data_IF_619227253284
#
_entry.id   IF_619227253284
#
_cell.length_a   1.000
_cell.length_b   1.000
_cell.length_c   1.000
_cell.angle_alpha   90.00
_cell.angle_beta   90.00
_cell.angle_gamma   90.00
#
_symmetry.space_group_name_H-M   'P 1'
#
loop_
_entity.id
_entity.type
_entity.pdbx_description
1 polymer ?
#
# COMPACT_ATOMS: atom_id res chain seq x y z
N UNK A 1 -10.56 34.00 47.14
CA UNK A 1 -9.48 32.83 46.65
C UNK A 1 -9.99 31.35 47.40
N UNK A 2 -10.61 30.51 46.08
CA UNK A 2 -10.89 29.65 46.32
C UNK A 2 -9.74 29.01 46.93
N UNK A 3 -9.60 27.98 47.57
CA UNK A 3 -8.42 27.65 47.96
C UNK A 3 -9.36 26.10 47.63
N UNK A 4 -8.82 25.47 46.14
CA UNK A 4 -9.53 24.12 45.90
C UNK A 4 -8.85 23.07 46.54
N UNK A 5 -8.39 22.40 47.46
CA UNK A 5 -7.91 21.70 48.15
C UNK A 5 -7.93 20.45 47.53
N UNK A 6 -7.10 20.24 46.85
CA UNK A 6 -7.11 19.09 45.82
C UNK A 6 -7.88 17.65 46.69
N UNK A 7 -8.53 17.06 45.83
CA UNK A 7 -9.40 15.85 45.91
C UNK A 7 -7.98 15.10 46.76
N UNK A 8 -8.13 14.02 47.60
CA UNK A 8 -7.18 13.16 48.47
C UNK A 8 -7.72 11.96 47.28
N UNK A 9 -6.53 12.28 46.58
CA UNK A 9 -6.30 10.58 45.77
C UNK A 9 -5.95 10.97 44.26
N UNK A 10 -6.08 12.35 44.21
CA UNK A 10 -5.63 12.73 42.62
C UNK A 10 -4.13 12.46 42.04
N UNK A 11 -3.61 11.99 41.18
CA UNK A 11 -2.38 11.51 40.70
C UNK A 11 -1.65 13.29 40.44
N UNK A 12 -0.53 13.51 41.24
CA UNK A 12 0.27 14.25 40.54
C UNK A 12 0.75 14.05 39.21
N UNK A 13 1.15 14.50 38.57
CA UNK A 13 2.26 14.26 36.88
C UNK A 13 3.64 13.63 37.50
N UNK A 14 4.11 14.11 38.22
CA UNK A 14 5.50 13.05 38.63
C UNK A 14 5.27 11.52 39.18
N UNK A 15 4.09 11.32 39.99
CA UNK A 15 2.99 9.82 40.31
C UNK A 15 2.78 9.65 39.11
N UNK A 16 2.43 10.17 38.15
CA UNK A 16 1.37 9.44 37.01
C UNK A 16 3.28 8.57 36.61
N UNK A 17 3.79 9.34 36.07
CA UNK A 17 4.67 9.18 35.42
C UNK A 17 5.49 7.52 36.10
N UNK A 18 5.68 8.19 36.94
CA UNK A 18 6.66 6.84 37.88
C UNK A 18 5.69 5.57 38.12
N UNK A 19 4.02 5.61 38.18
CA UNK A 19 3.45 4.90 38.09
C UNK A 19 3.37 3.87 36.58
N UNK A 20 3.28 5.07 35.61
CA UNK A 20 3.71 4.71 33.82
C UNK A 20 4.78 3.92 33.96
N UNK A 21 5.84 4.42 34.11
CA UNK A 21 7.01 3.61 34.20
C UNK A 21 7.29 2.21 34.65
N UNK A 22 6.56 2.63 36.12
CA UNK A 22 6.05 0.69 36.89
C UNK A 22 5.82 -0.09 36.19
N UNK A 23 4.72 0.30 35.79
CA UNK A 23 3.80 -0.53 34.28
C UNK A 23 4.45 -0.86 33.11
N UNK A 24 5.17 -0.18 32.51
CA UNK A 24 6.21 -0.34 31.91
C UNK A 24 6.89 -1.53 31.93
N UNK A 25 7.79 -1.60 32.95
CA UNK A 25 8.49 -2.75 33.78
C UNK A 25 7.77 -3.82 33.77
N UNK A 26 6.75 -3.82 34.50
CA UNK A 26 6.04 -5.26 34.48
C UNK A 26 4.96 -5.48 33.43
N UNK A 27 5.50 -4.82 32.08
CA UNK A 27 4.60 -5.40 30.84
C UNK A 27 5.15 -5.64 29.51
N UNK A 28 6.80 -5.08 29.94
CA UNK A 28 7.90 -5.06 29.34
C UNK A 28 7.67 -3.81 28.26
N UNK A 29 7.11 -2.79 28.27
CA UNK A 29 6.65 -2.08 27.29
C UNK A 29 8.09 -0.72 27.15
N UNK A 30 7.91 -0.04 26.28
CA UNK A 30 9.06 1.17 26.13
C UNK A 30 8.67 2.05 27.88
N UNK A 31 9.24 2.69 28.39
CA UNK A 31 9.22 3.13 29.38
C UNK A 31 9.55 4.94 29.30
N UNK A 32 9.79 5.62 27.92
CA UNK A 32 9.97 6.95 27.25
C UNK A 32 8.70 6.85 26.52
N UNK A 33 7.99 5.97 26.17
CA UNK A 33 6.25 6.27 25.51
C UNK A 33 5.47 5.99 26.92
N UNK A 34 5.58 5.21 27.43
CA UNK A 34 4.68 4.93 28.47
C UNK A 34 4.83 6.86 29.57
N UNK A 35 6.16 7.34 29.94
CA UNK A 35 5.99 8.49 30.04
C UNK A 35 5.70 9.93 29.80
N UNK A 36 5.72 9.71 28.14
CA UNK A 36 5.22 10.86 27.80
C UNK A 36 3.77 10.42 27.30
N UNK A 37 2.90 9.53 27.57
CA UNK A 37 1.72 8.87 27.74
C UNK A 37 1.32 9.34 28.84
N UNK A 38 1.96 8.95 29.93
CA UNK A 38 1.45 9.78 31.46
C UNK A 38 1.25 11.68 31.30
N UNK A 39 2.17 12.07 30.52
CA UNK A 39 2.21 13.61 30.87
C UNK A 39 0.80 13.94 29.75
N UNK A 40 0.96 13.34 29.00
CA UNK A 40 -0.60 13.87 27.72
C UNK A 40 -1.62 13.71 28.93
N UNK A 41 -1.85 12.29 29.17
CA UNK A 41 -2.62 11.71 29.98
C UNK A 41 -3.23 12.75 31.37
N UNK A 42 -2.61 13.25 32.12
CA UNK A 42 -2.28 14.01 33.33
C UNK A 42 -3.07 15.01 32.42
N UNK A 43 -2.50 15.97 31.66
CA UNK A 43 -2.60 17.01 31.03
C UNK A 43 -4.30 17.17 30.55
N UNK A 44 -4.54 16.18 29.86
CA UNK A 44 -5.73 15.99 29.10
C UNK A 44 -6.80 15.09 30.03
N UNK A 45 -7.32 14.29 31.20
CA UNK A 45 -7.94 14.13 31.92
C UNK A 45 -8.02 15.26 33.14
N UNK A 46 -9.55 15.60 33.23
CA UNK A 46 -9.62 16.45 34.48
C UNK A 46 -9.62 16.03 35.22
N UNK A 47 -9.06 16.41 36.56
CA UNK A 47 -8.06 16.37 38.17
C UNK A 47 -9.34 15.52 38.80
N UNK A 48 -10.69 15.26 38.97
CA UNK A 48 -11.86 13.93 39.01
C UNK A 48 -11.68 12.69 38.92
N UNK A 49 -10.49 12.52 37.86
CA UNK A 49 -10.46 11.18 37.03
C UNK A 49 -9.28 10.68 37.30
N UNK A 50 -8.01 11.44 37.40
CA UNK A 50 -6.70 11.48 37.81
C UNK A 50 -6.54 10.22 38.77
N UNK A 51 -6.98 8.98 38.62
CA UNK A 51 -6.96 7.96 39.23
C UNK A 51 -5.99 7.09 38.86
N UNK A 52 -4.97 6.18 39.63
CA UNK A 52 -3.50 5.35 38.92
C UNK A 52 -4.33 4.26 37.96
N UNK A 53 -5.43 3.77 38.64
CA UNK A 53 -6.12 2.45 37.55
C UNK A 53 -6.55 2.80 36.46
N UNK A 54 -6.91 4.11 36.47
CA UNK A 54 -7.66 4.84 35.45
C UNK A 54 -6.45 4.82 33.92
N UNK A 55 -5.74 5.61 35.23
CA UNK A 55 -3.94 5.30 33.85
C UNK A 55 -3.02 3.76 33.25
N UNK A 56 -3.36 3.47 34.26
CA UNK A 56 -2.98 1.69 33.88
C UNK A 56 -3.69 0.84 32.94
N UNK A 57 -5.67 1.42 32.74
CA UNK A 57 -6.39 0.93 32.35
C UNK A 57 -5.95 1.63 30.62
N UNK A 58 -5.95 3.13 30.62
CA UNK A 58 -5.40 3.90 29.41
C UNK A 58 -3.71 3.00 28.94
N UNK A 59 -3.16 3.12 30.09
CA UNK A 59 -1.95 2.44 29.17
C UNK A 59 -2.01 1.22 28.60
N UNK A 60 -2.69 0.21 28.69
CA UNK A 60 -2.70 -0.73 28.67
C UNK A 60 -3.35 -0.86 27.07
N UNK A 61 -4.80 -0.07 27.02
CA UNK A 61 -5.44 0.34 25.92
C UNK A 61 -4.45 1.28 24.35
N UNK A 62 -3.97 1.96 25.41
CA UNK A 62 -2.86 2.13 24.29
C UNK A 62 -2.17 1.69 23.52
N UNK A 63 -1.02 1.19 24.03
CA UNK A 63 0.05 -0.39 23.54
C UNK A 63 -1.13 -0.79 22.70
N UNK A 64 -1.94 -1.56 22.73
CA UNK A 64 -2.90 -2.19 22.23
C UNK A 64 -3.39 -1.42 21.15
N UNK A 65 -3.61 -0.37 21.27
CA UNK A 65 -4.53 0.16 19.98
C UNK A 65 -3.23 0.63 18.93
N UNK A 66 -1.99 0.91 19.76
CA UNK A 66 -0.35 1.17 18.73
C UNK A 66 -0.44 -0.18 17.91
N UNK A 67 -0.16 -0.86 18.39
CA UNK A 67 0.11 -2.50 18.28
C UNK A 67 -0.66 -3.02 17.03
N UNK A 68 -2.10 -3.19 17.44
CA UNK A 68 -3.10 -3.08 15.93
C UNK A 68 -2.76 -2.46 14.83
N UNK A 69 -2.84 -1.04 15.41
CA UNK A 69 -2.69 0.09 14.08
C UNK A 69 -1.34 -0.18 13.83
N UNK A 70 -0.25 -0.43 13.97
CA UNK A 70 0.89 -0.68 13.27
C UNK A 70 0.13 -2.12 12.58
N UNK A 71 -0.08 -3.49 13.00
CA UNK A 71 -0.41 -4.29 12.69
C UNK A 71 -1.52 -3.82 11.40
N UNK A 72 -2.43 -3.28 11.20
CA UNK A 72 -3.24 -2.70 10.22
C UNK A 72 -2.93 -2.40 9.18
N UNK A 73 -1.43 -1.70 8.87
CA UNK A 73 -0.84 -0.58 8.40
C UNK A 73 0.61 -1.75 7.75
N UNK A 74 0.81 -2.87 8.17
CA UNK A 74 1.23 -3.73 8.02
C UNK A 74 0.65 -4.51 6.78
N UNK A 75 -0.42 -5.10 7.02
CA UNK A 75 -1.05 -5.50 6.31
C UNK A 75 -1.82 -5.05 5.20
N UNK A 76 -2.06 -3.76 5.22
CA UNK A 76 -2.01 -3.12 3.88
C UNK A 76 -1.15 -2.73 2.75
N UNK A 77 0.05 -3.10 3.74
CA UNK A 77 1.23 -3.17 2.48
C UNK A 77 1.45 -4.39 1.94
N UNK A 78 0.88 -6.10 2.72
CA UNK A 78 0.86 -7.26 2.43
C UNK A 78 -0.16 -7.74 1.09
N UNK A 79 -1.04 -7.25 1.45
CA UNK A 79 -2.63 -7.03 0.37
C UNK A 79 -2.42 -6.22 -0.51
N UNK A 80 -1.60 -5.15 -1.09
CA UNK A 80 -0.99 -4.12 -1.95
C UNK A 80 0.62 -5.24 -2.49
N UNK A 81 0.97 -6.09 -2.09
CA UNK A 81 1.97 -6.65 -2.46
C UNK A 81 1.41 -8.06 -3.13
N UNK A 82 0.15 -8.87 -2.51
CA UNK A 82 -0.43 -9.68 -3.25
C UNK A 82 -0.67 -9.33 -4.25
N UNK A 83 -1.68 -8.19 -4.11
CA UNK A 83 -2.74 -7.46 -5.61
C UNK A 83 -1.36 -7.02 -6.57
N UNK A 84 -0.53 -6.80 -6.31
CA UNK A 84 0.56 -6.40 -7.50
C UNK A 84 1.96 -7.01 -7.43
N UNK A 85 1.17 -8.56 -7.22
CA UNK A 85 2.18 -9.35 -6.75
C UNK A 85 3.26 -9.80 -7.84
N UNK A 86 4.08 -11.23 -7.58
CA UNK A 86 4.95 -11.75 -8.81
C UNK A 86 4.12 -12.26 -10.03
N UNK A 87 2.93 -12.44 -10.01
CA UNK A 87 1.91 -12.92 -10.95
C UNK A 87 1.47 -12.04 -11.50
N UNK A 88 0.88 -11.04 -10.98
CA UNK A 88 0.78 -9.55 -12.19
C UNK A 88 2.12 -9.22 -12.91
N UNK A 89 2.95 -9.11 -11.83
CA UNK A 89 4.53 -8.81 -13.30
C UNK A 89 4.73 -9.88 -14.30
N UNK A 90 4.65 -11.06 -13.72
CA UNK A 90 4.79 -12.33 -14.77
C UNK A 90 3.76 -12.59 -15.62
N UNK A 91 2.52 -12.27 -15.65
CA UNK A 91 1.18 -11.61 -16.64
C UNK A 91 1.21 -10.84 -17.32
N UNK A 92 1.87 -9.86 -17.24
CA UNK A 92 2.64 -8.66 -17.78
C UNK A 92 4.00 -9.00 -18.86
N UNK A 93 4.55 -9.72 -18.16
CA UNK A 93 5.84 -10.15 -19.23
C UNK A 93 5.48 -11.10 -19.86
N UNK A 94 4.51 -11.75 -19.61
CA UNK A 94 4.02 -13.25 -20.93
C UNK A 94 3.16 -12.38 -21.58
N UNK A 95 2.00 -11.58 -21.37
CA UNK A 95 1.86 -10.50 -22.52
C UNK A 95 2.64 -9.89 -23.42
N UNK A 96 3.89 -9.42 -22.79
CA UNK A 96 4.92 -8.69 -23.45
C UNK A 96 5.18 -9.90 -24.91
N UNK A 97 5.71 -10.81 -24.50
CA UNK A 97 6.15 -12.49 -24.85
C UNK A 97 5.31 -12.83 -25.58
N UNK A 98 4.12 -12.37 -25.52
CA UNK A 98 3.31 -13.21 -26.53
C UNK A 98 2.79 -11.71 -27.69
N UNK A 99 2.94 -10.57 -27.26
CA UNK A 99 3.06 -9.52 -28.78
C UNK A 99 4.47 -9.48 -29.23
N UNK A 100 5.37 -10.04 -28.86
CA UNK A 100 6.53 -9.77 -29.73
C UNK A 100 6.72 -11.64 -30.14
N UNK A 101 6.10 -12.65 -29.73
CA UNK A 101 6.16 -13.67 -30.74
C UNK A 101 5.03 -13.36 -31.65
N UNK A 102 3.95 -12.62 -31.84
CA UNK A 102 2.87 -12.08 -32.36
C UNK A 102 3.49 -11.09 -33.41
N UNK A 103 4.59 -10.26 -33.36
CA UNK A 103 5.29 -9.58 -34.21
C UNK A 103 6.32 -9.90 -35.04
N UNK A 104 6.50 -11.21 -34.36
CA UNK A 104 7.78 -11.59 -35.59
C UNK A 104 6.93 -12.39 -36.66
N UNK A 105 5.85 -13.05 -36.07
CA UNK A 105 4.77 -13.68 -36.86
C UNK A 105 4.41 -12.88 -38.17
N UNK A 106 3.72 -11.97 -37.68
CA UNK A 106 3.53 -10.78 -38.51
C UNK A 106 4.66 -10.49 -39.84
N UNK A 107 5.52 -9.58 -39.35
CA UNK A 107 6.82 -9.78 -40.35
C UNK A 107 7.55 -11.15 -41.17
N UNK A 108 7.42 -12.39 -40.52
CA UNK A 108 7.45 -13.25 -41.58
C UNK A 108 6.48 -13.56 -42.46
N UNK A 109 5.12 -13.63 -42.31
CA UNK A 109 4.03 -13.22 -43.11
C UNK A 109 4.32 -12.51 -43.96
N UNK A 110 4.13 -11.07 -43.57
CA UNK A 110 5.15 -9.76 -44.58
C UNK A 110 6.03 -9.61 -45.28
N UNK A 111 7.19 -10.83 -44.89
CA UNK A 111 7.93 -11.28 -45.57
C UNK A 111 7.86 -11.94 -47.18
N UNK A 112 7.09 -13.25 -46.63
CA UNK A 112 6.67 -14.13 -47.92
C UNK A 112 5.74 -14.02 -48.86
N UNK A 113 5.70 -12.86 -49.25
CA UNK A 113 4.90 -11.83 -50.02
C UNK A 113 4.05 -12.55 -51.26
N UNK A 114 3.12 -12.80 -51.42
CA UNK A 114 2.65 -13.56 -52.67
C UNK A 114 0.84 -12.54 -53.30
N UNK A 115 0.39 -11.30 -52.56
CA UNK A 115 -0.42 -10.79 -52.55
C UNK A 115 -0.71 -9.79 -52.06
N UNK A 116 -1.91 -8.82 -52.02
CA UNK A 116 -2.10 -7.43 -51.84
C UNK A 116 -2.93 -7.84 -50.38
N UNK A 117 -3.83 -8.64 -50.37
CA UNK A 117 -4.56 -8.90 -49.70
C UNK A 117 -3.87 -9.56 -47.99
N UNK A 118 -2.83 -9.83 -48.42
CA UNK A 118 -1.61 -10.64 -47.71
C UNK A 118 -1.00 -9.66 -46.78
N UNK A 119 -0.75 -8.28 -47.70
CA UNK A 119 0.05 -7.54 -47.21
C UNK A 119 -0.93 -6.55 -46.26
N UNK A 120 -1.87 -5.95 -46.21
CA UNK A 120 -2.80 -5.43 -45.89
C UNK A 120 -2.91 -6.00 -44.14
N UNK A 121 -3.39 -7.05 -44.42
CA UNK A 121 -3.38 -7.66 -43.11
C UNK A 121 -2.55 -7.95 -42.01
N UNK A 122 -0.99 -8.47 -42.38
CA UNK A 122 0.33 -8.52 -42.13
C UNK A 122 0.70 -7.01 -41.97
N UNK A 123 0.57 -6.06 -42.22
CA UNK A 123 1.31 -4.88 -41.59
C UNK A 123 -0.11 -4.23 -40.40
N UNK A 124 -1.18 -4.79 -40.83
CA UNK A 124 -2.29 -4.33 -39.16
C UNK A 124 -2.22 -5.27 -38.19
N UNK A 125 -1.27 -6.46 -38.62
CA UNK A 125 -1.32 -7.49 -37.40
C UNK A 125 -0.03 -7.47 -36.61
N UNK A 126 1.55 -6.50 -37.61
CA UNK A 126 2.02 -5.85 -36.92
C UNK A 126 2.26 -4.78 -36.12
N UNK A 127 1.19 -3.57 -36.64
CA UNK A 127 0.90 -2.65 -35.87
C UNK A 127 -0.12 -2.45 -34.11
N UNK A 128 -0.67 -4.01 -34.68
CA UNK A 128 -1.31 -4.36 -32.99
C UNK A 128 -0.28 -4.89 -32.23
N UNK A 129 0.71 -5.67 -32.83
CA UNK A 129 1.66 -6.36 -31.78
C UNK A 129 2.42 -5.70 -31.02
N UNK A 130 2.63 -4.27 -32.02
CA UNK A 130 3.88 -3.30 -31.71
C UNK A 130 3.41 -2.52 -30.97
N UNK A 131 1.63 -2.13 -30.91
CA UNK A 131 1.47 -1.29 -29.98
C UNK A 131 1.10 -2.25 -28.10
N UNK A 132 0.73 -3.07 -28.80
CA UNK A 132 0.61 -4.11 -27.37
C UNK A 132 2.45 -4.15 -26.64
N UNK A 133 3.32 -4.13 -27.46
CA UNK A 133 4.56 -4.25 -26.81
C UNK A 133 4.87 -2.63 -26.48
N UNK A 134 4.93 -1.76 -26.71
CA UNK A 134 5.43 -0.13 -26.86
C UNK A 134 4.19 -0.04 -25.47
N UNK A 135 3.36 -0.73 -24.63
CA UNK A 135 2.55 -0.34 -23.73
C UNK A 135 3.21 -1.25 -22.21
N UNK A 136 4.01 -2.82 -22.55
CA UNK A 136 4.31 -3.08 -21.80
C UNK A 136 5.27 -2.62 -20.94
N UNK A 137 6.43 -1.81 -21.40
CA UNK A 137 7.35 -1.15 -20.46
C UNK A 137 6.71 -0.03 -19.43
N UNK A 138 5.61 0.97 -19.70
CA UNK A 138 5.23 1.39 -18.94
C UNK A 138 4.04 1.07 -18.64
N UNK A 139 3.72 -0.43 -18.36
CA UNK A 139 2.39 -0.79 -17.43
C UNK A 139 3.38 -1.80 -16.24
N UNK A 140 4.65 -2.00 -16.96
CA UNK A 140 5.65 -2.58 -15.71
C UNK A 140 5.93 -1.42 -14.46
N UNK A 141 6.26 -0.65 -14.92
CA UNK A 141 7.08 1.02 -14.50
C UNK A 141 5.96 1.48 -13.90
N UNK A 142 5.04 1.23 -13.95
CA UNK A 142 3.77 1.78 -13.04
C UNK A 142 3.29 0.77 -12.15
N UNK A 143 3.10 -0.60 -12.52
CA UNK A 143 3.08 -1.35 -11.27
C UNK A 143 4.27 -1.54 -10.41
N UNK A 144 5.54 -1.46 -10.47
CA UNK A 144 6.92 -0.98 -9.63
C UNK A 144 6.38 0.09 -8.99
N UNK A 145 5.97 0.98 -9.62
CA UNK A 145 5.76 2.32 -8.55
C UNK A 145 4.50 2.82 -8.11
N UNK A 146 3.35 1.93 -7.97
CA UNK A 146 2.40 1.81 -7.15
C UNK A 146 2.74 0.95 -5.78
N UNK A 147 3.27 -0.12 -6.48
CA UNK A 147 3.77 -1.30 -5.58
C UNK A 147 4.89 -0.66 -4.18
N UNK A 148 5.95 0.19 -4.90
CA UNK A 148 7.23 1.49 -4.02
C UNK A 148 6.52 2.09 -2.97
N UNK A 149 5.81 2.83 -3.83
CA UNK A 149 4.94 3.93 -3.05
C UNK A 149 4.22 3.24 -2.08
N UNK A 150 2.70 2.34 -2.32
CA UNK A 150 1.82 1.65 -1.66
C UNK A 150 2.72 0.96 -0.19
N UNK A 151 3.61 0.07 -0.81
CA UNK A 151 4.54 -0.17 0.44
C UNK A 151 5.40 0.66 1.37
N UNK A 152 5.73 1.70 0.78
CA UNK A 152 6.70 3.06 1.57
C UNK A 152 5.75 3.44 2.47
N UNK A 153 4.76 4.03 2.06
CA UNK A 153 3.47 4.87 2.62
C UNK A 153 2.79 3.33 4.10
N UNK A 154 2.76 2.42 3.56
CA UNK A 154 2.25 1.70 4.73
C UNK A 154 3.27 1.47 5.78
N UNK A 155 4.61 1.08 4.97
CA UNK A 155 5.56 0.95 6.15
C UNK A 155 5.82 2.32 7.03
N UNK A 156 5.67 3.60 6.60
CA UNK A 156 6.31 4.14 7.07
C UNK A 156 4.81 4.58 8.33
N UNK A 157 3.69 4.42 7.86
CA UNK A 157 2.21 4.41 8.88
C UNK A 157 2.52 3.61 10.01
N UNK A 158 2.75 2.40 9.74
CA UNK A 158 2.94 1.09 10.72
C UNK A 158 4.37 1.45 11.89
N UNK A 159 5.24 2.35 11.11
CA UNK A 159 6.40 2.50 12.09
C UNK A 159 6.23 4.09 13.02
N UNK A 160 5.26 5.03 12.44
CA UNK A 160 4.38 6.08 12.93
C UNK A 160 3.61 5.09 13.88
N UNK A 161 2.74 4.37 13.62
CA UNK A 161 1.89 4.42 14.71
C UNK A 161 2.17 3.45 15.51
N UNK A 162 3.65 2.44 15.62
CA UNK A 162 4.26 1.49 16.10
C UNK A 162 5.37 2.17 17.27
N UNK A 163 5.56 3.52 17.06
CA UNK A 163 6.21 4.88 17.19
C UNK A 163 5.73 5.50 18.29
N UNK A 164 4.18 5.97 18.24
CA UNK A 164 3.50 6.72 18.56
C UNK A 164 3.78 6.92 20.26
N UNK A 165 4.11 7.70 21.03
CA UNK A 165 3.69 8.27 22.45
C UNK A 165 2.82 8.65 23.14
N UNK A 166 1.54 8.93 22.33
CA UNK A 166 0.37 10.05 22.70
C UNK A 166 -0.67 9.58 21.97
N UNK A 167 -1.96 10.03 22.43
CA UNK A 167 -3.00 9.56 21.47
C UNK A 167 -2.83 10.61 20.04
N UNK A 168 -2.81 11.69 20.02
CA UNK A 168 -2.31 12.77 18.91
C UNK A 168 -1.46 12.03 18.01
N UNK A 169 -0.37 11.50 18.31
CA UNK A 169 0.73 10.80 17.49
C UNK A 169 -0.66 9.18 16.33
N UNK A 170 -0.45 8.68 17.38
CA UNK A 170 -1.38 7.62 17.29
C UNK A 170 -2.70 7.90 16.35
N UNK A 171 -3.04 8.93 16.75
CA UNK A 171 -4.30 9.89 15.56
C UNK A 171 -3.85 10.56 14.39
N UNK A 172 -3.02 11.43 14.39
CA UNK A 172 -2.23 11.37 13.55
C UNK A 172 -1.74 10.47 12.30
N UNK A 173 -0.57 9.49 12.98
CA UNK A 173 -0.32 8.35 12.11
C UNK A 173 -1.98 7.46 11.52
N UNK A 174 -2.74 7.25 11.79
CA UNK A 174 -3.65 6.52 11.34
C UNK A 174 -4.45 7.86 10.20
N UNK A 175 -4.51 8.90 10.34
CA UNK A 175 -5.11 9.52 9.32
C UNK A 175 -4.30 9.46 7.98
N UNK A 176 -3.09 7.99 7.44
CA UNK A 176 -2.52 8.29 6.15
C UNK A 176 -3.94 7.66 5.17
N UNK A 177 -3.38 8.05 3.66
CA UNK A 177 -4.38 7.42 3.17
C UNK A 177 -4.09 5.85 2.96
N UNK A 178 -4.73 5.19 2.64
CA UNK A 178 -4.25 3.64 2.32
C UNK A 178 -4.36 3.61 0.62
N UNK A 179 -4.99 4.54 0.03
CA UNK A 179 -4.80 4.05 -1.58
C UNK A 179 -3.54 4.61 -2.13
N UNK A 180 -3.00 5.02 -1.70
CA UNK A 180 -1.69 5.69 -2.10
C UNK A 180 -1.03 4.59 -3.26
N UNK A 181 -0.63 4.70 -3.98
CA UNK A 181 -0.40 4.20 -5.64
C UNK A 181 -1.87 3.57 -6.55
N UNK A 182 -2.80 3.69 -5.93
CA UNK A 182 -4.27 2.92 -6.71
C UNK A 182 -4.65 3.66 -7.65
N UNK A 183 -4.03 5.03 -8.24
CA UNK A 183 -4.46 5.75 -9.85
C UNK A 183 -3.46 5.27 -11.05
N UNK A 184 -2.03 5.07 -10.16
CA UNK A 184 -1.00 3.90 -10.93
C UNK A 184 -1.15 2.46 -11.48
N UNK A 185 -1.96 1.93 -10.28
CA UNK A 185 -2.30 0.70 -10.59
C UNK A 185 -3.55 0.27 -11.41
N UNK A 186 -4.48 1.81 -11.60
CA UNK A 186 -5.57 1.33 -11.77
C UNK A 186 -4.82 1.44 -13.73
N UNK A 187 -4.27 2.66 -13.69
CA UNK A 187 -3.46 2.99 -15.49
C UNK A 187 -3.14 1.79 -15.87
N UNK A 188 -1.79 0.66 -14.79
CA UNK A 188 -1.00 -0.09 -15.62
C UNK A 188 -1.85 -1.48 -15.55
N UNK A 189 -3.30 -1.58 -14.92
CA UNK A 189 -4.46 -2.31 -15.58
C UNK A 189 -5.34 -2.04 -17.15
N UNK A 190 -5.01 -0.86 -16.96
CA UNK A 190 -6.08 -0.31 -18.34
C UNK A 190 -4.92 -0.70 -19.43
N UNK A 191 -3.51 -0.98 -19.01
CA UNK A 191 -2.45 -0.93 -19.86
C UNK A 191 -2.59 -2.29 -20.30
N UNK A 192 -2.34 -2.84 -19.29
CA UNK A 192 -2.44 -4.64 -19.46
C UNK A 192 -3.68 -4.97 -20.61
N UNK A 193 -4.88 -4.74 -20.00
CA UNK A 193 -6.01 -4.55 -21.17
C UNK A 193 -6.17 -3.95 -22.39
N UNK A 194 -5.54 -3.18 -22.63
CA UNK A 194 -5.13 -3.02 -24.17
C UNK A 194 -3.86 -3.84 -24.91
N UNK A 195 -3.62 -4.35 -24.37
CA UNK A 195 -1.88 -5.62 -24.21
C UNK A 195 -2.80 -6.83 -25.05
N UNK A 196 -3.50 -7.08 -24.08
CA UNK A 196 -4.46 -8.31 -24.25
C UNK A 196 -5.18 -8.10 -25.32
N UNK A 197 -5.97 -6.93 -25.36
CA UNK A 197 -7.04 -6.61 -26.74
C UNK A 197 -6.15 -6.73 -27.92
N UNK A 198 -5.05 -5.54 -28.13
CA UNK A 198 -4.10 -5.79 -29.43
C UNK A 198 -3.60 -7.29 -29.77
N UNK A 199 -3.04 -8.01 -28.74
CA UNK A 199 -2.53 -9.48 -29.11
C UNK A 199 -3.96 -9.61 -29.28
N UNK A 200 -4.87 -9.88 -28.85
CA UNK A 200 -6.04 -11.00 -29.93
C UNK A 200 -6.73 -10.24 -30.82
N UNK A 201 -6.47 -9.01 -31.18
CA UNK A 201 -6.67 -8.46 -32.25
C UNK A 201 -5.59 -8.83 -33.48
N UNK A 202 -4.67 -8.87 -32.97
CA UNK A 202 -3.27 -9.55 -34.34
C UNK A 202 -3.35 -10.35 -34.65
N UNK A 203 -3.87 -11.64 -33.51
CA UNK A 203 -4.32 -12.99 -33.86
C UNK A 203 -5.37 -13.33 -34.68
N UNK A 204 -6.16 -12.70 -34.66
CA UNK A 204 -7.37 -12.50 -35.52
C UNK A 204 -7.36 -12.20 -36.76
N UNK A 205 -6.32 -10.81 -37.00
CA UNK A 205 -6.04 -10.31 -38.07
C UNK A 205 -5.57 -11.27 -38.88
N UNK A 206 -4.06 -12.17 -38.44
CA UNK A 206 -3.27 -13.15 -38.90
C UNK A 206 -3.89 -14.48 -39.17
N UNK A 207 -4.77 -14.58 -38.45
CA UNK A 207 -5.46 -15.80 -38.95
C UNK A 207 -6.32 -15.49 -39.90
N UNK A 208 -7.18 -14.26 -40.07
CA UNK A 208 -8.33 -14.00 -41.44
C UNK A 208 -7.31 -13.66 -42.11
N UNK A 209 -5.88 -13.28 -42.29
CA UNK A 209 -4.73 -13.22 -43.24
C UNK A 209 -4.50 -14.37 -44.45
N UNK A 210 -4.27 -15.78 -43.35
CA UNK A 210 -3.91 -16.65 -43.90
C UNK A 210 -5.18 -17.63 -44.39
N UNK A 211 -6.35 -17.64 -43.77
CA UNK A 211 -7.46 -18.55 -44.08
C UNK A 211 -8.63 -17.67 -44.94
N UNK A 212 -8.76 -16.55 -45.51
CA UNK A 212 -9.54 -16.07 -46.28
C UNK A 212 -8.62 -15.57 -47.68
#
# INVERSE_FOLDING_TARGET
MKDSARPAGVLTVDEAVRLAQDWARAHHADADRSKKFAIQWHRDTSPGNRQGDALQRDLAFFFQAASNDAAYWRSVGDFTEEATGPWGVQALKALAGLNFVGLAAAIILFAARDSSAFTAGAISACALFLAGLLLAYPALRLTNISRSTANAASALQSREAGAASTWEQLQSANHGNPNVGRRERKIALHMACIMAATATAGCAALVATVWL
#
